data_IF_176208481243
#
_entry.id   IF_176208481243
#
_cell.length_a   1.000
_cell.length_b   1.000
_cell.length_c   1.000
_cell.angle_alpha   90.00
_cell.angle_beta   90.00
_cell.angle_gamma   90.00
#
_symmetry.space_group_name_H-M   'P 1'
#
loop_
_entity.id
_entity.type
_entity.pdbx_description
1 polymer ?
#
# COMPACT_ATOMS: atom_id res chain seq x y z
N UNK A 1 10.76 7.27 -10.36
CA UNK A 1 11.35 7.80 -9.09
C UNK A 1 10.31 7.77 -8.18
N UNK A 2 10.89 7.04 -6.83
CA UNK A 2 10.46 6.86 -6.10
C UNK A 2 11.09 7.68 -4.57
N UNK A 3 10.73 8.27 -3.49
CA UNK A 3 11.20 8.95 -2.10
C UNK A 3 10.47 8.53 -1.48
N UNK A 4 11.65 9.23 -0.09
CA UNK A 4 10.94 8.40 1.03
C UNK A 4 11.40 9.15 1.92
N UNK A 5 10.80 9.94 3.10
CA UNK A 5 11.42 11.21 3.97
C UNK A 5 12.01 10.66 5.20
N UNK A 6 11.67 9.25 5.36
CA UNK A 6 12.68 8.72 6.34
C UNK A 6 14.06 8.32 5.77
N UNK A 7 13.96 8.65 4.47
CA UNK A 7 15.87 8.17 3.46
C UNK A 7 16.17 6.35 3.88
N UNK A 8 15.40 5.93 3.98
CA UNK A 8 15.61 3.85 4.10
C UNK A 8 14.12 3.52 3.47
N UNK A 9 13.33 3.97 2.61
CA UNK A 9 12.62 3.38 1.82
C UNK A 9 11.44 2.43 3.01
N UNK A 10 11.46 3.49 3.96
CA UNK A 10 10.22 2.81 4.99
C UNK A 10 9.94 3.65 5.75
N UNK A 11 8.29 4.41 5.87
CA UNK A 11 7.34 5.00 6.21
C UNK A 11 6.85 5.65 5.14
N UNK A 12 6.93 7.16 5.14
CA UNK A 12 6.07 8.11 4.36
C UNK A 12 7.17 8.04 2.95
N UNK A 13 6.49 7.41 1.53
CA UNK A 13 6.73 7.08 0.53
C UNK A 13 6.36 8.10 -0.82
N UNK A 14 6.39 8.59 -2.00
CA UNK A 14 6.06 9.05 -2.79
C UNK A 14 6.55 8.54 -4.40
N UNK A 15 5.92 8.19 -5.12
CA UNK A 15 5.76 7.90 -6.64
C UNK A 15 6.05 8.82 -7.79
N UNK A 16 6.76 9.29 -8.26
CA UNK A 16 6.61 10.27 -9.40
C UNK A 16 7.03 9.64 -10.51
N UNK A 17 6.17 9.63 -12.06
CA UNK A 17 6.24 8.81 -12.96
C UNK A 17 6.49 10.21 -14.13
N UNK A 18 7.64 10.04 -14.69
CA UNK A 18 8.12 11.14 -15.48
C UNK A 18 8.29 12.30 -15.20
N UNK A 19 8.06 12.58 -13.63
CA UNK A 19 8.60 13.77 -13.61
C UNK A 19 7.28 14.32 -13.07
N UNK A 20 6.15 13.96 -12.73
CA UNK A 20 4.76 14.48 -13.14
C UNK A 20 4.82 14.21 -11.20
N UNK A 21 3.77 15.17 -10.60
CA UNK A 21 3.59 15.37 -8.97
C UNK A 21 2.70 13.97 -9.19
N UNK A 22 2.92 13.46 -7.91
CA UNK A 22 1.86 11.89 -7.24
C UNK A 22 0.45 12.05 -7.50
N UNK A 23 -0.40 13.17 -7.26
CA UNK A 23 -1.61 13.70 -7.29
C UNK A 23 -2.08 13.62 -8.97
N UNK A 24 -1.05 13.44 -10.15
CA UNK A 24 -1.70 13.02 -11.40
C UNK A 24 -1.17 11.54 -11.78
N UNK A 25 -0.95 10.81 -10.78
CA UNK A 25 -0.97 9.06 -11.21
C UNK A 25 -2.14 8.68 -10.16
N UNK A 26 -3.13 8.10 -11.56
CA UNK A 26 -4.00 7.50 -10.97
C UNK A 26 -3.92 5.87 -10.42
N UNK A 27 -4.03 5.99 -8.91
CA UNK A 27 -3.58 4.54 -8.40
C UNK A 27 -5.16 4.16 -8.60
N UNK A 28 -4.84 2.15 -8.74
CA UNK A 28 -6.45 1.43 -8.23
C UNK A 28 -6.00 -0.04 -8.15
N UNK A 29 -6.43 -0.14 -6.93
CA UNK A 29 -6.97 -1.62 -6.08
C UNK A 29 -7.48 -2.07 -7.15
N UNK A 30 -7.34 -3.51 -7.12
CA UNK A 30 -8.45 -4.37 -8.22
C UNK A 30 -9.42 -3.44 -8.81
N UNK A 31 -9.01 -2.45 -9.49
CA UNK A 31 -10.45 -2.04 -10.94
C UNK A 31 -10.59 -0.47 -9.56
N UNK A 32 -10.97 -0.76 -8.19
CA UNK A 32 -11.34 0.37 -7.71
C UNK A 32 -10.29 1.33 -7.29
N UNK A 33 -10.49 3.00 -7.78
CA UNK A 33 -9.76 3.83 -7.71
C UNK A 33 -9.79 4.35 -6.21
N UNK A 34 -8.00 4.34 -5.76
CA UNK A 34 -7.68 4.36 -4.67
C UNK A 34 -7.11 5.66 -4.26
N UNK A 35 -6.43 6.47 -4.94
CA UNK A 35 -6.41 8.19 -4.74
C UNK A 35 -7.52 8.70 -3.88
N UNK A 36 -6.71 9.35 -2.64
CA UNK A 36 -7.49 10.04 -1.84
C UNK A 36 -8.47 11.06 -2.13
N UNK A 37 -9.76 11.59 -2.03
CA UNK A 37 -10.62 12.24 -2.73
C UNK A 37 -10.53 14.15 -2.11
N UNK A 38 -9.15 14.11 -1.21
CA UNK A 38 -9.20 15.30 -1.21
C UNK A 38 -7.68 15.74 -1.74
N UNK A 39 -6.48 15.20 -0.74
CA UNK A 39 -5.62 15.35 -1.54
C UNK A 39 -5.22 14.69 -2.58
N UNK A 40 -5.91 13.81 -3.45
CA UNK A 40 -5.74 13.45 -4.91
C UNK A 40 -4.30 12.88 -5.34
N UNK A 41 -3.43 12.56 -3.75
CA UNK A 41 -2.61 11.78 -3.48
C UNK A 41 -2.76 9.94 -3.44
N UNK A 42 -1.86 8.76 -3.01
CA UNK A 42 -1.87 8.23 -2.40
C UNK A 42 -0.53 7.97 -1.37
N UNK A 43 -1.18 7.89 -0.01
CA UNK A 43 -0.19 7.49 1.23
C UNK A 43 -0.14 6.37 1.19
N UNK A 44 1.08 5.53 0.73
CA UNK A 44 1.37 4.02 0.44
C UNK A 44 1.83 3.92 2.10
N UNK A 45 1.81 4.78 3.12
CA UNK A 45 2.53 4.26 4.94
C UNK A 45 1.67 3.92 4.92
N UNK A 46 0.02 4.38 4.31
CA UNK A 46 -1.36 3.40 5.51
C UNK A 46 -1.37 2.15 4.76
N UNK A 47 -0.72 1.14 3.80
CA UNK A 47 -0.54 0.25 3.25
C UNK A 47 0.60 -0.07 3.45
N UNK A 48 1.30 -0.49 4.23
CA UNK A 48 2.55 -1.75 4.39
C UNK A 48 2.59 -3.23 4.10
N UNK A 49 3.54 -3.11 3.65
CA UNK A 49 3.23 -4.79 2.58
C UNK A 49 2.40 -5.16 2.14
N UNK A 50 1.64 -4.02 1.28
CA UNK A 50 0.83 -4.37 0.06
C UNK A 50 1.49 -5.21 -1.21
N UNK A 51 2.54 -5.09 -1.19
CA UNK A 51 2.94 -6.02 -2.66
C UNK A 51 3.19 -7.41 -2.46
N UNK A 52 3.58 -7.29 -1.26
CA UNK A 52 3.35 -9.14 -0.71
C UNK A 52 2.13 -10.09 -0.98
N UNK A 53 0.71 -8.81 -1.16
CA UNK A 53 -0.10 -9.68 -1.10
C UNK A 53 -0.84 -9.02 -3.38
N UNK A 54 0.02 -8.60 -3.65
CA UNK A 54 -0.18 -7.98 -5.34
C UNK A 54 0.89 -9.28 -5.90
N UNK A 55 -0.61 -9.71 -7.25
CA UNK A 55 -0.34 -10.68 -7.48
C UNK A 55 -0.01 -10.16 -9.02
N UNK A 56 -0.48 -8.76 -9.54
CA UNK A 56 0.30 -8.00 -10.66
C UNK A 56 -0.20 -6.69 -10.70
N UNK A 57 1.33 -6.22 -11.08
CA UNK A 57 0.96 -4.71 -11.23
C UNK A 57 1.68 -4.13 -12.63
N UNK A 58 0.20 -3.50 -13.07
CA UNK A 58 -0.05 -2.72 -14.40
C UNK A 58 0.60 -1.31 -14.45
N UNK A 59 1.39 -0.79 -15.33
CA UNK A 59 1.91 0.77 -15.42
C UNK A 59 1.46 0.72 -16.67
N UNK A 60 0.41 2.03 -16.64
CA UNK A 60 0.02 2.77 -18.15
C UNK A 60 0.79 4.56 -18.05
N UNK A 61 1.59 4.60 -18.52
CA UNK A 61 2.31 5.60 -18.66
C UNK A 61 1.85 6.36 -19.72
N UNK A 62 1.59 8.06 -19.68
CA UNK A 62 0.97 8.95 -19.86
C UNK A 62 -0.69 9.04 -19.45
N UNK A 63 -1.16 9.58 -20.56
CA UNK A 63 -2.82 9.55 -20.08
C UNK A 63 -3.29 7.99 -20.50
N UNK A 64 -3.88 7.78 -19.34
CA UNK A 64 -4.56 6.56 -19.98
C UNK A 64 -6.50 6.58 -20.52
N UNK A 65 -7.02 5.68 -20.80
CA UNK A 65 -8.20 5.30 -21.09
C UNK A 65 -9.18 5.95 -20.64
N UNK A 66 -10.53 6.71 -20.50
CA UNK A 66 -10.91 7.17 -19.60
C UNK A 66 -11.72 6.02 -18.43
N UNK A 67 -11.45 4.90 -18.84
CA UNK A 67 -11.83 3.32 -17.95
C UNK A 67 -11.15 3.49 -16.59
N UNK A 68 -9.89 4.06 -16.98
CA UNK A 68 -9.38 4.29 -15.08
C UNK A 68 -9.57 5.29 -14.33
N UNK A 69 -10.60 6.08 -14.25
CA UNK A 69 -10.74 6.78 -13.32
C UNK A 69 -10.28 8.71 -13.39
N UNK A 70 -10.44 9.05 -12.38
CA UNK A 70 -9.64 10.67 -12.33
C UNK A 70 -7.99 10.30 -12.05
N UNK A 71 -7.28 11.47 -12.37
CA UNK A 71 -5.61 12.01 -12.54
C UNK A 71 -4.89 11.35 -12.80
N UNK A 72 -5.40 10.51 -14.34
CA UNK A 72 -4.31 9.77 -14.97
C UNK A 72 -3.97 10.72 -15.95
N UNK A 73 -3.38 11.65 -16.11
CA UNK A 73 -2.13 12.55 -16.60
C UNK A 73 -1.11 11.50 -16.84
N UNK A 74 -0.29 11.41 -15.74
CA UNK A 74 1.11 11.01 -15.27
C UNK A 74 0.90 9.62 -15.87
N UNK A 75 0.38 9.24 -15.38
CA UNK A 75 0.14 7.36 -15.18
C UNK A 75 -1.00 6.77 -14.76
N UNK A 76 -1.19 5.46 -14.87
CA UNK A 76 -1.87 4.68 -14.40
C UNK A 76 -1.18 3.51 -14.16
N UNK A 77 -1.64 3.15 -12.30
CA UNK A 77 -1.35 1.98 -11.65
C UNK A 77 -2.00 1.33 -11.27
N UNK A 78 -2.19 0.26 -11.96
CA UNK A 78 -3.24 -0.84 -10.99
C UNK A 78 -2.61 -1.95 -10.74
N UNK A 79 -2.94 -2.24 -8.91
CA UNK A 79 -2.70 -3.08 -8.52
C UNK A 79 -3.71 -4.01 -8.54
N UNK A 80 -3.32 -5.59 -8.73
CA UNK A 80 -4.34 -6.94 -8.59
C UNK A 80 -3.84 -7.44 -7.25
N UNK A 81 -4.54 -7.42 -6.37
CA UNK A 81 -4.46 -8.70 -5.37
C UNK A 81 -5.39 -9.65 -5.65
N UNK A 82 -6.60 -9.78 -6.75
CA UNK A 82 -7.33 -10.64 -6.96
C UNK A 82 -6.72 -11.73 -7.99
N UNK A 83 -7.21 -12.74 -7.99
CA UNK A 83 -6.66 -14.02 -9.25
C UNK A 83 -5.81 -14.94 -8.18
N UNK A 84 -5.52 -15.12 -7.67
CA UNK A 84 -4.59 -15.30 -6.94
C UNK A 84 -4.96 -17.00 -5.90
N UNK A 85 -6.53 -17.36 -6.51
CA UNK A 85 -7.75 -18.28 -6.82
C UNK A 85 -6.48 -20.02 -7.48
N UNK A 86 -5.15 -19.66 -7.50
CA UNK A 86 -4.07 -20.15 -8.23
C UNK A 86 -3.35 -20.66 -7.13
N UNK A 87 -3.53 -20.70 -6.27
CA UNK A 87 -2.75 -22.01 -5.38
C UNK A 87 -3.91 -22.94 -5.10
N UNK A 88 -3.67 -24.07 -6.07
CA UNK A 88 -4.73 -24.92 -5.56
C UNK A 88 -4.19 -26.16 -4.55
N UNK A 89 -3.71 -25.79 -3.91
CA UNK A 89 -2.59 -26.76 -3.02
C UNK A 89 -2.53 -25.50 -1.62
N UNK A 90 -3.16 -26.06 -0.49
CA UNK A 90 -2.51 -25.05 1.20
C UNK A 90 -1.50 -24.51 0.97
N UNK A 91 -0.82 -23.58 1.55
CA UNK A 91 0.42 -22.90 1.69
C UNK A 91 0.49 -22.49 3.06
N UNK A 92 1.70 -22.11 3.48
CA UNK A 92 2.11 -20.90 4.82
C UNK A 92 3.73 -20.94 4.46
N UNK A 93 3.74 -19.27 4.41
CA UNK A 93 4.98 -19.07 4.16
C UNK A 93 5.50 -17.78 5.18
N UNK A 94 6.48 -18.10 5.67
CA UNK A 94 7.19 -16.77 6.78
C UNK A 94 8.27 -16.81 5.71
N UNK A 95 8.48 -15.03 5.83
CA UNK A 95 9.53 -14.22 5.48
C UNK A 95 9.89 -13.44 6.36
N UNK A 96 11.50 -13.16 6.23
CA UNK A 96 12.09 -12.41 7.63
C UNK A 96 12.86 -11.46 7.05
N UNK A 97 13.12 -10.36 7.01
CA UNK A 97 13.98 -9.45 5.97
C UNK A 97 15.03 -8.34 7.38
N UNK A 98 16.63 -8.45 6.71
CA UNK A 98 17.30 -7.22 7.78
C UNK A 98 17.25 -6.57 6.85
N UNK A 99 17.67 -4.93 7.12
CA UNK A 99 18.62 -4.35 6.52
C UNK A 99 19.03 -2.72 7.45
N UNK A 100 19.41 -2.41 6.52
CA UNK A 100 20.20 -0.90 7.36
C UNK A 100 19.30 -0.25 7.82
N UNK A 101 19.78 0.64 9.08
CA UNK A 101 18.96 1.22 9.90
C UNK A 101 17.92 0.53 10.83
N UNK A 102 18.46 -0.56 11.20
CA UNK A 102 17.98 -1.86 12.07
C UNK A 102 16.05 -1.95 11.35
N UNK A 103 16.43 -1.94 10.47
CA UNK A 103 15.02 -2.41 9.47
C UNK A 103 14.68 -3.65 9.64
N UNK A 104 13.73 -3.88 9.78
CA UNK A 104 13.15 -5.34 10.22
C UNK A 104 12.14 -5.60 9.31
N UNK A 105 11.77 -6.83 8.74
CA UNK A 105 10.06 -6.92 8.15
C UNK A 105 10.03 -8.34 8.22
N UNK A 106 8.84 -8.85 9.14
CA UNK A 106 8.23 -10.18 9.48
C UNK A 106 7.01 -10.22 8.65
N UNK A 107 7.01 -11.36 7.78
CA UNK A 107 5.68 -11.36 7.01
C UNK A 107 5.27 -12.72 7.05
N UNK A 108 3.95 -13.23 7.12
CA UNK A 108 3.28 -14.25 7.30
C UNK A 108 1.74 -14.73 6.39
N UNK A 109 2.29 -15.35 5.64
CA UNK A 109 1.22 -15.62 4.13
C UNK A 109 0.79 -17.18 4.16
N UNK A 110 -0.46 -17.06 4.25
CA UNK A 110 -1.34 -18.76 4.27
C UNK A 110 -2.68 -18.33 3.56
N UNK A 111 -2.40 -19.56 3.03
CA UNK A 111 -3.91 -20.13 1.99
C UNK A 111 -4.44 -21.45 2.19
N UNK A 112 -5.88 -21.56 1.64
CA UNK A 112 -6.34 -22.98 2.33
C UNK A 112 -6.25 -23.73 0.81
N UNK A 113 -5.77 -23.35 -0.46
CA UNK A 113 -5.90 -24.09 -1.58
C UNK A 113 -7.13 -24.11 -2.27
N UNK A 114 -7.32 -24.37 -3.17
CA UNK A 114 -8.89 -24.46 -3.80
C UNK A 114 -9.71 -26.12 -3.13
N UNK A 115 -10.53 -25.31 -2.29
CA UNK A 115 -11.45 -26.30 -1.79
C UNK A 115 -12.20 -26.94 -2.71
N UNK A 116 -12.84 -28.16 -2.58
CA UNK A 116 -13.77 -28.60 -3.16
C UNK A 116 -14.35 -28.10 -4.06
N UNK A 117 -13.08 -27.59 -5.06
CA UNK A 117 -12.78 -26.77 -6.50
C UNK A 117 -13.64 -25.58 -6.22
N UNK A 118 -13.87 -25.00 -5.26
CA UNK A 118 -14.99 -23.50 -5.29
C UNK A 118 -14.30 -22.77 -4.44
N UNK A 119 -14.11 -22.79 -3.57
CA UNK A 119 -13.40 -21.91 -1.98
C UNK A 119 -12.40 -21.87 -2.37
N UNK A 120 -11.67 -20.51 -1.83
CA UNK A 120 -10.21 -20.63 -1.50
C UNK A 120 -10.32 -19.25 -0.20
N UNK A 121 -9.15 -19.48 0.58
CA UNK A 121 -9.03 -18.39 1.43
C UNK A 121 -7.60 -17.91 1.86
N UNK A 122 -7.24 -16.98 1.58
CA UNK A 122 -6.12 -16.33 1.65
C UNK A 122 -5.95 -15.52 2.52
N UNK A 123 -4.48 -15.41 3.09
CA UNK A 123 -4.13 -14.39 4.14
C UNK A 123 -2.61 -13.75 4.62
N UNK A 124 -1.93 -12.99 4.89
CA UNK A 124 -0.89 -12.15 5.30
C UNK A 124 -1.23 -10.96 6.28
N UNK A 125 -0.08 -11.64 7.47
CA UNK A 125 0.04 -10.19 8.49
C UNK A 125 1.53 -9.98 8.28
N UNK A 126 2.11 -8.67 8.32
CA UNK A 126 3.15 -8.22 8.28
C UNK A 126 3.03 -7.42 9.46
N UNK A 127 4.70 -6.70 9.91
CA UNK A 127 5.31 -5.76 10.63
C UNK A 127 6.45 -5.65 9.78
N UNK A 128 6.74 -4.14 10.30
CA UNK A 128 7.58 -3.68 9.61
C UNK A 128 8.30 -2.71 10.58
N UNK A 129 9.67 -2.34 10.67
CA UNK A 129 9.98 -1.23 11.72
C UNK A 129 11.33 -1.18 11.02
N UNK A 130 11.75 0.36 11.09
CA UNK A 130 12.99 0.90 10.92
C UNK A 130 13.07 1.98 12.08
N UNK A 131 14.36 2.68 12.27
CA UNK A 131 14.95 3.76 12.60
C UNK A 131 15.39 4.68 11.45
N UNK A 132 15.13 4.87 10.63
CA UNK A 132 15.42 5.67 9.62
C UNK A 132 16.82 6.12 9.69
N UNK A 133 17.00 6.57 8.16
CA UNK A 133 18.14 7.27 7.55
C UNK A 133 18.45 8.55 8.58
N UNK A 134 17.37 9.24 8.95
CA UNK A 134 17.01 10.73 8.92
C UNK A 134 16.84 10.43 10.33
N UNK A 135 17.21 11.49 11.07
CA UNK A 135 17.43 11.77 12.73
C UNK A 135 15.68 11.28 13.32
N UNK A 136 15.88 10.44 14.07
CA UNK A 136 14.08 10.40 14.68
C UNK A 136 13.55 9.47 14.15
N UNK A 137 13.95 9.76 12.88
CA UNK A 137 12.46 9.01 12.19
C UNK A 137 11.95 7.82 12.12
N UNK A 138 11.54 7.04 12.63
CA UNK A 138 11.32 5.70 13.45
C UNK A 138 9.86 5.75 12.51
N UNK A 139 10.13 3.97 12.43
CA UNK A 139 8.36 3.86 11.97
C UNK A 139 8.26 2.56 12.44
N UNK A 140 6.78 1.91 12.96
CA UNK A 140 6.63 1.14 13.09
C UNK A 140 5.32 0.62 12.23
N UNK A 141 4.97 -0.42 11.50
CA UNK A 141 3.97 -0.52 10.11
C UNK A 141 3.73 -2.07 10.63
N UNK A 142 2.64 -1.90 10.47
CA UNK A 142 1.78 -3.08 10.87
C UNK A 142 0.43 -3.41 9.64
N UNK A 143 0.64 -4.39 8.78
CA UNK A 143 -0.63 -4.60 8.27
C UNK A 143 -1.07 -6.17 8.47
N UNK A 144 -2.50 -6.13 8.04
CA UNK A 144 -3.22 -7.68 7.47
C UNK A 144 -3.52 -7.48 5.84
N UNK A 145 -4.16 -8.66 5.62
CA UNK A 145 -4.76 -8.65 4.27
C UNK A 145 -5.55 -10.02 4.62
N UNK A 146 -6.75 -10.29 4.32
CA UNK A 146 -7.21 -11.64 4.45
C UNK A 146 -8.45 -11.05 3.04
N UNK A 147 -8.41 -12.89 2.12
CA UNK A 147 -9.52 -12.70 1.25
C UNK A 147 -9.97 -14.01 1.41
N UNK A 148 -11.85 -14.28 0.58
CA UNK A 148 -12.14 -15.02 0.44
C UNK A 148 -12.97 -15.13 -0.48
N UNK A 149 -12.38 -16.43 -1.42
CA UNK A 149 -13.53 -16.64 -3.04
C UNK A 149 -14.32 -17.86 -2.83
N UNK A 150 -15.34 -17.69 -4.05
CA UNK A 150 -16.33 -18.61 -4.58
C UNK A 150 -16.39 -18.92 -5.72
N UNK A 151 -15.43 -19.50 -6.21
CA UNK A 151 -15.86 -20.14 -7.65
C UNK A 151 -16.94 -20.80 -8.18
N UNK A 152 -18.42 -20.27 -8.60
CA UNK A 152 -18.95 -21.19 -9.50
C UNK A 152 -18.99 -21.21 -10.42
N UNK A 153 -19.91 -22.20 -11.56
CA UNK A 153 -20.10 -22.48 -12.84
C UNK A 153 -20.33 -20.76 -13.80
N UNK A 154 -21.32 -20.20 -13.02
CA UNK A 154 -21.52 -18.68 -13.94
C UNK A 154 -21.17 -17.63 -12.85
N UNK A 155 -20.89 -17.56 -11.48
CA UNK A 155 -21.15 -16.59 -10.45
C UNK A 155 -19.56 -17.15 -9.89
N UNK A 156 -19.09 -15.91 -10.06
CA UNK A 156 -17.68 -15.85 -8.65
C UNK A 156 -17.81 -14.57 -8.09
N UNK A 157 -17.57 -14.64 -6.54
CA UNK A 157 -17.88 -13.80 -5.53
C UNK A 157 -16.34 -13.81 -4.57
N UNK A 158 -15.45 -12.51 -4.69
CA UNK A 158 -14.20 -12.23 -3.92
C UNK A 158 -14.92 -11.58 -2.87
N UNK A 159 -14.48 -11.47 -1.45
CA UNK A 159 -15.17 -10.62 -0.41
C UNK A 159 -13.26 -10.77 0.05
N UNK A 160 -12.63 -9.08 0.08
CA UNK A 160 -11.56 -8.85 0.76
C UNK A 160 -11.51 -7.96 1.94
N UNK A 161 -10.37 -7.87 2.77
CA UNK A 161 -10.00 -6.39 3.66
C UNK A 161 -8.40 -6.75 3.88
N UNK A 162 -8.35 -5.33 3.63
CA UNK A 162 -6.77 -5.03 4.15
C UNK A 162 -6.88 -3.76 4.93
N UNK A 163 -5.92 -3.68 5.85
CA UNK A 163 -5.86 -2.78 6.46
C UNK A 163 -4.09 -3.25 7.02
N UNK A 164 -3.88 -1.02 7.12
CA UNK A 164 -2.49 -0.74 7.77
C UNK A 164 -2.65 -0.05 8.65
N UNK A 165 -1.51 -0.06 9.68
CA UNK A 165 -1.85 1.34 11.16
C UNK A 165 -0.44 1.16 10.59
N UNK A 166 0.02 2.70 10.72
CA UNK A 166 1.42 2.92 11.12
C UNK A 166 1.61 4.09 12.47
N UNK A 167 2.57 4.15 13.04
CA UNK A 167 3.18 5.02 13.86
C UNK A 167 4.52 5.12 13.31
N UNK A 168 4.78 6.52 12.42
CA UNK A 168 5.69 7.12 12.32
C UNK A 168 6.11 8.30 12.91
N UNK A 169 7.81 8.30 13.53
CA UNK A 169 7.98 9.84 13.56
C UNK A 169 8.06 10.62 12.02
N UNK A 170 7.84 11.85 12.58
CA UNK A 170 7.48 12.86 11.32
C UNK A 170 9.27 13.31 10.77
N UNK A 171 9.32 13.59 9.26
CA UNK A 171 10.47 13.29 8.50
C UNK A 171 10.34 14.40 7.42
N UNK A 172 8.77 15.00 7.40
CA UNK A 172 8.13 15.46 6.64
C UNK A 172 8.96 16.63 5.50
N UNK A 173 9.59 17.34 6.24
CA UNK A 173 10.48 18.23 5.78
C UNK A 173 11.81 18.32 5.17
N UNK A 174 12.88 17.82 4.25
CA UNK A 174 13.93 18.17 3.85
C UNK A 174 15.07 18.70 5.01
N UNK A 175 16.56 18.36 4.95
CA UNK A 175 17.38 18.99 5.05
C UNK A 175 17.49 20.16 4.40
N UNK A 176 17.38 21.26 5.06
CA UNK A 176 18.06 22.87 4.35
C UNK A 176 19.56 22.61 3.44
N UNK A 177 19.09 22.75 2.21
CA UNK A 177 20.84 22.63 1.44
C UNK A 177 21.69 23.67 1.80
N UNK A 178 21.92 24.52 2.62
CA UNK A 178 22.95 25.41 3.13
C UNK A 178 23.62 23.86 4.51
N UNK A 179 22.96 23.46 5.19
CA UNK A 179 23.45 22.27 5.74
C UNK A 179 23.92 20.87 4.78
N UNK A 180 23.61 20.63 3.86
CA UNK A 180 23.59 20.01 3.36
C UNK A 180 25.46 20.08 2.77
N UNK A 181 25.36 21.31 2.62
CA UNK A 181 26.86 21.80 1.60
C UNK A 181 27.87 22.08 3.21
N UNK A 182 27.65 21.84 3.92
CA UNK A 182 28.28 22.27 4.83
C UNK A 182 29.71 21.50 5.41
N UNK A 183 29.83 20.48 4.33
CA UNK A 183 30.60 19.49 4.84
C UNK A 183 30.94 18.62 5.88
N UNK A 184 29.85 18.69 6.32
CA UNK A 184 29.51 18.13 8.02
C UNK A 184 28.62 16.74 7.69
N UNK A 185 29.11 15.49 8.09
CA UNK A 185 28.28 14.62 7.60
C UNK A 185 27.15 14.41 8.70
N UNK A 186 26.80 15.13 9.29
CA UNK A 186 25.76 14.50 10.51
C UNK A 186 24.38 15.85 10.49
N UNK A 187 24.63 16.77 9.25
CA UNK A 187 23.69 17.40 8.69
C UNK A 187 22.87 16.87 7.56
N UNK A 188 23.33 15.53 7.05
CA UNK A 188 22.75 15.08 6.23
C UNK A 188 21.59 13.86 6.72
N UNK A 189 21.75 14.08 8.16
CA UNK A 189 20.63 13.39 9.05
C UNK A 189 19.77 14.25 9.32
N UNK A 190 19.40 15.48 9.65
CA UNK A 190 19.01 16.68 9.92
C UNK A 190 17.82 16.03 9.87
N UNK A 191 17.08 16.16 10.96
CA UNK A 191 15.46 16.38 10.98
C UNK A 191 14.98 17.90 11.62
N UNK A 192 14.14 18.56 10.98
CA UNK A 192 13.71 20.01 11.99
C UNK A 192 12.72 19.40 13.32
N UNK A 193 12.54 18.54 12.73
CA UNK A 193 11.13 17.72 14.37
C UNK A 193 12.09 17.00 14.85
N UNK A 194 12.68 17.89 16.75
CA UNK A 194 12.87 17.63 17.62
C UNK A 194 12.68 17.16 19.25
N UNK A 195 10.82 17.28 19.08
CA UNK A 195 10.46 16.65 20.14
C UNK A 195 10.03 15.22 20.03
N UNK A 196 10.09 14.72 21.57
CA UNK A 196 9.87 13.61 21.49
C UNK A 196 8.41 12.64 20.93
N UNK A 197 7.90 13.62 21.11
CA UNK A 197 5.67 13.32 20.44
C UNK A 197 5.49 13.59 19.12
N UNK A 198 6.62 14.65 18.17
CA UNK A 198 6.11 14.74 16.84
C UNK A 198 6.08 13.08 15.91
N UNK A 199 4.79 12.27 16.34
CA UNK A 199 4.60 11.20 15.71
C UNK A 199 3.29 11.87 14.72
N UNK A 200 2.84 10.57 13.68
CA UNK A 200 1.99 10.01 13.17
C UNK A 200 1.53 8.83 13.64
N UNK A 201 0.24 8.79 13.81
CA UNK A 201 -0.84 7.67 14.30
C UNK A 201 -1.78 7.37 13.14
N UNK A 202 -1.75 6.45 12.26
CA UNK A 202 -2.81 6.14 11.64
C UNK A 202 -3.36 5.04 10.64
N UNK A 203 -4.18 4.56 10.87
CA UNK A 203 -4.84 3.34 10.62
C UNK A 203 -6.22 3.48 9.65
N UNK A 204 -5.25 2.98 8.72
CA UNK A 204 -6.42 2.86 7.57
C UNK A 204 -7.03 1.03 7.37
N UNK A 205 -8.14 0.89 7.00
CA UNK A 205 -9.38 -0.22 6.34
C UNK A 205 -9.85 0.29 5.35
N UNK A 206 -9.69 -1.32 4.46
CA UNK A 206 -10.15 -0.94 2.90
C UNK A 206 -11.38 -2.74 2.91
N UNK A 207 -12.60 -2.72 2.53
CA UNK A 207 -13.10 -3.56 2.42
C UNK A 207 -13.77 -3.62 1.52
N UNK A 208 -13.31 -4.41 0.48
CA UNK A 208 -13.90 -4.92 -0.98
C UNK A 208 -15.07 -5.98 -1.19
N UNK A 209 -16.24 -6.04 -2.35
CA UNK A 209 -16.45 -7.05 -2.44
C UNK A 209 -16.89 -6.65 -4.17
N UNK A 210 -16.33 -8.21 -4.91
CA UNK A 210 -15.96 -7.75 -6.52
C UNK A 210 -17.23 -9.40 -6.65
N UNK A 211 -18.47 -8.79 -7.50
CA UNK A 211 -19.37 -9.95 -8.00
C UNK A 211 -19.01 -9.85 -9.57
N UNK A 212 -18.70 -11.32 -9.88
CA UNK A 212 -18.64 -11.15 -11.71
C UNK A 212 -19.63 -12.38 -12.04
N UNK A 213 -20.69 -12.39 -12.62
CA UNK A 213 -21.60 -13.17 -13.27
C UNK A 213 -21.73 -13.50 -14.96
N UNK A 214 -21.87 -14.47 -15.27
CA UNK A 214 -21.70 -14.67 -16.54
C UNK A 214 -23.34 -15.77 -17.00
N UNK A 215 -24.28 -16.10 -16.12
CA UNK A 215 -25.24 -16.47 -16.58
C UNK A 215 -26.38 -16.26 -17.63
N UNK A 216 -25.98 -14.81 -18.05
CA UNK A 216 -26.71 -14.47 -19.28
C UNK A 216 -25.88 -14.49 -20.04
N UNK A 217 -25.79 -15.56 -21.70
CA UNK A 217 -25.54 -15.89 -22.16
C UNK A 217 -24.45 -14.59 -23.13
N UNK A 218 -23.39 -14.43 -23.37
CA UNK A 218 -22.92 -13.34 -24.63
C UNK A 218 -22.70 -12.34 -23.14
N UNK A 219 -23.07 -12.00 -22.12
CA UNK A 219 -22.84 -10.73 -21.18
C UNK A 219 -22.46 -11.53 -19.72
N UNK A 220 -21.29 -10.38 -19.41
CA UNK A 220 -20.26 -10.88 -18.27
C UNK A 220 -20.43 -9.52 -17.38
N UNK A 221 -21.18 -9.37 -16.56
CA UNK A 221 -21.35 -8.64 -15.41
C UNK A 221 -20.68 -8.52 -14.12
N UNK A 222 -19.61 -7.56 -14.06
CA UNK A 222 -18.69 -7.06 -13.01
C UNK A 222 -19.40 -6.25 -12.28
N UNK A 223 -19.51 -6.54 -10.96
CA UNK A 223 -19.71 -5.36 -9.56
C UNK A 223 -19.23 -5.24 -8.89
N UNK A 224 -18.74 -4.33 -8.34
CA UNK A 224 -17.72 -4.26 -7.15
C UNK A 224 -18.03 -3.40 -6.00
N UNK A 225 -18.31 -3.13 -4.91
CA UNK A 225 -18.62 -2.33 -3.67
C UNK A 225 -17.00 -2.47 -2.83
N UNK A 226 -17.06 -0.91 -2.65
CA UNK A 226 -15.59 -0.81 -1.24
C UNK A 226 -16.54 -0.05 -0.39
N UNK A 227 -15.37 0.00 0.76
CA UNK A 227 -15.63 0.77 1.97
C UNK A 227 -14.56 1.27 2.73
N UNK A 228 -13.83 2.60 3.03
CA UNK A 228 -12.76 2.51 3.42
C UNK A 228 -12.98 3.22 4.87
N UNK A 229 -12.74 3.03 6.06
CA UNK A 229 -12.72 3.72 7.20
C UNK A 229 -11.13 3.82 7.71
N UNK A 230 -10.65 5.56 7.97
CA UNK A 230 -9.19 6.07 8.36
C UNK A 230 -9.60 6.23 9.83
N UNK A 231 -8.50 6.20 10.53
CA UNK A 231 -8.76 7.27 12.15
C UNK A 231 -7.34 7.18 12.59
N UNK A 232 -7.00 8.17 12.76
CA UNK A 232 -5.87 8.38 13.55
C UNK A 232 -5.38 10.07 13.90
N UNK A 233 -4.43 10.52 14.12
CA UNK A 233 -3.86 12.01 14.69
C UNK A 233 -2.21 11.68 14.25
N UNK A 234 -2.05 13.17 13.78
CA UNK A 234 -0.39 13.96 14.42
C UNK A 234 -0.43 14.82 15.45
N UNK A 235 0.41 14.79 15.90
CA UNK A 235 1.13 15.57 17.09
C UNK A 235 2.07 16.67 16.59
N UNK A 236 2.25 17.53 16.81
CA UNK A 236 3.25 18.64 16.73
C UNK A 236 3.65 19.52 17.74
N UNK A 237 4.57 19.62 18.20
CA UNK A 237 4.81 20.70 18.95
C UNK A 237 4.82 22.32 18.53
N UNK A 238 3.89 23.53 19.19
CA UNK A 238 3.15 24.95 18.30
C UNK A 238 4.11 25.81 19.04
#
# INVERSE_FOLDING_TARGET
VTTSDAGAGVGYTGIRVRGTDATRVNITINGIPFNDAESHGVFWVNMPDLSSSTSDIQIQRGVGSSTTGASSFGATVNLSTLGNASSIKPFCEISNSFGSFNTIKNTVRFGSGLMDGKWNFEGRLSNIQSDGFIDRANSDLKSYYLSGSYLGENTSIQALVFSGHEKTYQAWYGAPIRLLNSGVDSNQTYNPYDYDNEIDNYQQTHYQLHITNKAIKKLKLNTSFHYTRGAGYFEQYV
#
